data_IF_191310745580
#
_entry.id   IF_191310745580
#
_cell.length_a   1.000
_cell.length_b   1.000
_cell.length_c   1.000
_cell.angle_alpha   90.00
_cell.angle_beta   90.00
_cell.angle_gamma   90.00
#
_symmetry.space_group_name_H-M   'P 1'
#
loop_
_entity.id
_entity.type
_entity.pdbx_description
1 polymer ?
#
# COMPACT_ATOMS: atom_id res chain seq x y z
N UNK A 1 -66.28 -30.47 -42.83
CA UNK A 1 -64.82 -30.94 -42.91
C UNK A 1 -63.87 -29.59 -43.15
N UNK A 2 -64.08 -28.93 -44.38
CA UNK A 2 -63.30 -28.07 -44.92
C UNK A 2 -63.48 -26.44 -43.83
N UNK A 3 -64.76 -26.25 -43.62
CA UNK A 3 -65.18 -24.92 -43.16
C UNK A 3 -64.27 -25.17 -41.36
N UNK A 4 -64.59 -26.14 -41.13
CA UNK A 4 -63.57 -26.98 -39.34
C UNK A 4 -62.13 -26.65 -39.43
N UNK A 5 -61.43 -26.85 -40.35
CA UNK A 5 -60.13 -26.74 -41.35
C UNK A 5 -59.71 -25.50 -41.71
N UNK A 6 -60.22 -25.26 -41.75
CA UNK A 6 -60.03 -23.25 -41.90
C UNK A 6 -60.52 -22.26 -40.82
N UNK A 7 -61.59 -22.86 -39.87
CA UNK A 7 -61.55 -22.22 -38.56
C UNK A 7 -60.46 -22.39 -38.00
N UNK A 8 -60.03 -23.79 -37.52
CA UNK A 8 -58.62 -24.09 -36.98
C UNK A 8 -57.46 -23.63 -37.64
N UNK A 9 -57.49 -23.49 -39.07
CA UNK A 9 -55.92 -22.06 -39.39
C UNK A 9 -56.44 -20.70 -38.12
N UNK A 10 -57.18 -20.13 -38.73
CA UNK A 10 -57.71 -18.82 -38.10
C UNK A 10 -57.54 -18.44 -36.29
N UNK A 11 -58.13 -19.85 -36.05
CA UNK A 11 -57.57 -20.06 -34.44
C UNK A 11 -56.13 -20.27 -34.05
N UNK A 12 -55.36 -20.81 -35.05
CA UNK A 12 -53.77 -21.33 -34.65
C UNK A 12 -53.01 -19.60 -34.57
N UNK A 13 -53.53 -18.89 -36.36
CA UNK A 13 -52.86 -17.93 -36.71
C UNK A 13 -53.91 -16.87 -35.24
N UNK A 14 -54.29 -17.04 -34.71
CA UNK A 14 -54.84 -15.66 -33.97
C UNK A 14 -54.64 -16.17 -32.17
N UNK A 15 -53.69 -17.24 -32.53
CA UNK A 15 -53.25 -17.37 -30.87
C UNK A 15 -52.38 -16.85 -30.33
N UNK A 16 -52.35 -16.02 -28.93
CA UNK A 16 -51.28 -15.14 -28.26
C UNK A 16 -51.14 -16.24 -26.97
N UNK A 17 -50.29 -16.86 -26.75
CA UNK A 17 -50.16 -17.22 -25.68
C UNK A 17 -49.18 -16.39 -24.63
N UNK A 18 -49.80 -16.23 -23.51
CA UNK A 18 -49.37 -15.41 -22.04
C UNK A 18 -47.94 -16.23 -21.40
N UNK A 19 -48.35 -17.72 -21.35
CA UNK A 19 -47.20 -18.43 -20.42
C UNK A 19 -46.74 -19.59 -21.68
N UNK A 20 -45.82 -20.31 -21.26
CA UNK A 20 -45.28 -21.53 -21.64
C UNK A 20 -46.36 -22.60 -21.55
N UNK A 21 -47.18 -22.50 -20.31
CA UNK A 21 -48.24 -23.90 -19.61
C UNK A 21 -49.24 -23.48 -20.82
N UNK A 22 -49.69 -22.20 -21.30
CA UNK A 22 -50.65 -21.51 -22.50
C UNK A 22 -50.18 -22.55 -23.75
N UNK A 23 -49.08 -22.30 -23.86
CA UNK A 23 -48.49 -22.94 -25.14
C UNK A 23 -48.80 -24.56 -25.29
N UNK A 24 -48.21 -24.84 -24.41
CA UNK A 24 -48.63 -26.68 -23.92
C UNK A 24 -50.03 -26.57 -24.22
N UNK A 25 -50.69 -26.26 -23.76
CA UNK A 25 -52.06 -26.25 -23.70
C UNK A 25 -52.63 -26.01 -24.64
N UNK A 26 -52.25 -25.27 -25.67
CA UNK A 26 -53.13 -25.12 -26.97
C UNK A 26 -52.04 -26.29 -27.72
N UNK A 27 -51.37 -26.97 -27.71
CA UNK A 27 -50.70 -27.69 -28.43
C UNK A 27 -50.99 -29.54 -27.94
N UNK A 28 -51.25 -29.82 -26.85
CA UNK A 28 -52.61 -30.74 -26.69
C UNK A 28 -54.03 -30.74 -26.92
N UNK A 29 -54.38 -29.27 -27.27
CA UNK A 29 -55.89 -29.11 -27.87
C UNK A 29 -56.11 -29.34 -29.37
N UNK A 30 -55.11 -28.90 -29.70
CA UNK A 30 -54.84 -28.88 -31.45
C UNK A 30 -53.95 -30.51 -31.93
N UNK A 31 -52.43 -30.69 -31.65
CA UNK A 31 -52.26 -31.90 -31.94
C UNK A 31 -52.29 -33.07 -31.21
N UNK A 32 -52.58 -33.45 -29.96
CA UNK A 32 -52.96 -34.04 -29.25
C UNK A 32 -53.53 -35.63 -29.73
N UNK A 33 -53.38 -36.51 -29.29
CA UNK A 33 -53.68 -37.57 -29.25
C UNK A 33 -55.77 -37.70 -29.88
N UNK A 34 -55.91 -37.25 -29.13
CA UNK A 34 -57.77 -36.91 -28.97
C UNK A 34 -57.81 -34.94 -29.56
N UNK A 35 -57.17 -34.87 -29.89
CA UNK A 35 -56.90 -33.03 -29.90
C UNK A 35 -57.50 -33.09 -31.56
N UNK A 36 -58.05 -31.36 -31.66
CA UNK A 36 -58.72 -31.46 -32.76
C UNK A 36 -58.53 -31.89 -34.32
N UNK A 37 -56.93 -31.67 -34.71
CA UNK A 37 -56.23 -32.57 -35.83
C UNK A 37 -56.31 -33.83 -36.12
N UNK A 38 -56.61 -35.19 -34.64
CA UNK A 38 -56.74 -36.35 -34.47
C UNK A 38 -58.11 -36.56 -34.51
N UNK A 39 -59.03 -36.03 -34.13
CA UNK A 39 -60.38 -36.06 -34.69
C UNK A 39 -60.94 -35.77 -36.04
N UNK A 40 -60.25 -34.90 -36.83
CA UNK A 40 -60.29 -34.30 -38.27
C UNK A 40 -59.78 -35.67 -38.88
N UNK A 41 -58.67 -36.08 -38.77
CA UNK A 41 -58.07 -37.36 -38.86
C UNK A 41 -58.88 -38.58 -39.35
N UNK A 42 -59.49 -38.69 -38.30
CA UNK A 42 -60.36 -40.06 -37.81
C UNK A 42 -61.50 -39.83 -38.98
N UNK A 43 -62.06 -38.72 -39.15
CA UNK A 43 -63.14 -38.41 -40.11
C UNK A 43 -62.81 -38.07 -41.57
N UNK A 44 -61.34 -38.42 -41.59
CA UNK A 44 -60.72 -38.36 -42.87
C UNK A 44 -60.97 -40.02 -43.68
N UNK A 45 -60.82 -40.85 -42.66
CA UNK A 45 -61.09 -42.10 -43.29
C UNK A 45 -61.93 -42.07 -43.51
N UNK A 46 -63.27 -41.95 -43.17
CA UNK A 46 -64.48 -42.31 -43.83
C UNK A 46 -64.59 -41.45 -45.27
N UNK A 47 -63.92 -40.66 -45.46
CA UNK A 47 -64.49 -39.63 -47.25
C UNK A 47 -64.24 -40.69 -47.99
N UNK A 48 -65.17 -40.24 -49.28
CA UNK A 48 -65.13 -40.71 -50.69
C UNK A 48 -63.89 -40.73 -51.13
N UNK A 49 -63.28 -41.51 -52.44
CA UNK A 49 -61.65 -41.53 -52.82
C UNK A 49 -61.68 -40.03 -53.79
N UNK A 50 -62.62 -39.42 -54.40
CA UNK A 50 -62.22 -38.67 -54.91
C UNK A 50 -61.77 -37.36 -54.23
N UNK A 51 -62.89 -37.20 -53.21
CA UNK A 51 -62.01 -35.83 -52.10
C UNK A 51 -61.23 -35.80 -51.40
N UNK A 52 -60.42 -37.26 -51.32
CA UNK A 52 -59.26 -37.55 -50.11
C UNK A 52 -57.97 -36.74 -50.53
N UNK A 53 -57.29 -36.48 -51.66
CA UNK A 53 -56.55 -36.02 -52.41
C UNK A 53 -56.49 -34.65 -51.90
N UNK A 54 -57.78 -33.86 -51.74
CA UNK A 54 -57.51 -32.36 -51.71
C UNK A 54 -57.71 -32.03 -49.83
N UNK A 55 -58.73 -33.39 -49.44
CA UNK A 55 -58.91 -32.91 -47.89
C UNK A 55 -57.49 -33.54 -47.31
N UNK A 56 -56.40 -34.30 -47.74
CA UNK A 56 -55.32 -34.72 -47.22
C UNK A 56 -54.18 -33.33 -47.21
N UNK A 57 -54.06 -32.32 -48.08
CA UNK A 57 -53.23 -31.40 -48.54
C UNK A 57 -53.57 -30.88 -47.40
N UNK A 58 -54.93 -30.58 -47.75
CA UNK A 58 -55.56 -29.43 -46.63
C UNK A 58 -55.21 -29.30 -44.86
N UNK A 59 -55.23 -31.03 -44.68
CA UNK A 59 -54.87 -31.55 -43.60
C UNK A 59 -53.13 -31.93 -43.09
N UNK A 60 -52.95 -31.77 -44.13
CA UNK A 60 -51.27 -31.73 -43.89
C UNK A 60 -50.58 -30.28 -43.74
N UNK A 61 -51.29 -28.98 -44.11
CA UNK A 61 -50.79 -27.84 -44.22
C UNK A 61 -51.24 -27.13 -42.93
N UNK A 62 -52.45 -27.78 -42.43
CA UNK A 62 -52.86 -27.64 -41.13
C UNK A 62 -52.22 -27.77 -39.99
N UNK A 63 -51.04 -29.15 -39.94
CA UNK A 63 -50.43 -30.20 -39.58
C UNK A 63 -49.29 -29.39 -39.12
N UNK A 64 -48.87 -28.59 -40.38
CA UNK A 64 -47.24 -28.05 -40.39
C UNK A 64 -47.29 -26.48 -40.01
N UNK A 65 -48.53 -25.99 -40.22
CA UNK A 65 -48.97 -24.59 -39.61
C UNK A 65 -48.64 -24.62 -38.02
N UNK A 66 -49.55 -25.58 -37.63
CA UNK A 66 -49.98 -26.08 -36.20
C UNK A 66 -48.54 -25.78 -35.61
N UNK A 67 -47.39 -27.14 -36.15
CA UNK A 67 -46.30 -27.29 -35.61
C UNK A 67 -45.40 -26.28 -35.90
N UNK A 68 -45.48 -25.53 -36.98
CA UNK A 68 -44.50 -24.17 -36.93
C UNK A 68 -45.02 -22.82 -35.84
N UNK A 69 -46.45 -23.06 -35.98
CA UNK A 69 -46.48 -21.71 -35.39
C UNK A 69 -46.36 -21.93 -33.26
N UNK A 70 -46.61 -23.22 -33.02
CA UNK A 70 -46.29 -24.00 -31.77
C UNK A 70 -44.52 -23.76 -31.22
N UNK A 71 -44.04 -24.35 -32.34
CA UNK A 71 -42.32 -23.84 -32.29
C UNK A 71 -41.78 -22.38 -31.81
N UNK A 72 -42.64 -21.67 -33.23
CA UNK A 72 -42.01 -20.17 -32.95
C UNK A 72 -42.51 -19.76 -31.61
N UNK A 73 -43.96 -19.82 -30.49
CA UNK A 73 -43.77 -19.27 -29.81
C UNK A 73 -43.22 -19.33 -28.16
N UNK A 74 -43.26 -21.00 -28.69
CA UNK A 74 -41.86 -21.69 -27.81
C UNK A 74 -40.70 -20.85 -27.94
N UNK A 75 -40.22 -20.52 -28.96
CA UNK A 75 -38.63 -19.50 -28.94
C UNK A 75 -38.84 -18.22 -28.49
N UNK A 76 -40.04 -17.46 -28.64
CA UNK A 76 -40.19 -16.16 -28.46
C UNK A 76 -40.45 -16.45 -26.88
N UNK A 77 -40.84 -17.36 -26.21
CA UNK A 77 -41.12 -16.97 -24.78
C UNK A 77 -39.58 -17.19 -24.38
N UNK A 78 -39.49 -18.49 -24.61
CA UNK A 78 -37.58 -18.96 -23.99
C UNK A 78 -36.58 -17.54 -24.44
N UNK A 79 -36.61 -16.81 -25.39
CA UNK A 79 -36.17 -15.68 -25.35
C UNK A 79 -36.43 -14.70 -25.04
N UNK A 80 -37.86 -14.28 -24.55
CA UNK A 80 -38.05 -13.15 -23.64
C UNK A 80 -37.94 -13.51 -22.09
N UNK A 81 -37.89 -14.57 -22.10
CA UNK A 81 -36.98 -15.24 -20.76
C UNK A 81 -35.47 -14.70 -20.61
N UNK A 82 -34.88 -15.49 -21.14
CA UNK A 82 -33.18 -15.24 -21.49
C UNK A 82 -33.00 -13.66 -21.45
N UNK A 83 -33.92 -13.08 -22.05
CA UNK A 83 -33.45 -11.73 -22.06
C UNK A 83 -34.03 -10.73 -20.89
N UNK A 84 -34.70 -11.79 -20.14
CA UNK A 84 -35.03 -10.90 -18.71
C UNK A 84 -34.38 -11.48 -17.82
N UNK A 85 -33.64 -12.68 -18.12
CA UNK A 85 -32.66 -12.78 -16.98
C UNK A 85 -31.49 -12.62 -17.35
N UNK A 86 -31.16 -11.73 -18.54
CA UNK A 86 -30.00 -11.27 -18.56
C UNK A 86 -29.61 -9.81 -18.15
N UNK A 87 -30.85 -9.66 -17.24
CA UNK A 87 -30.93 -8.41 -17.05
C UNK A 87 -30.82 -8.10 -15.47
N UNK A 88 -30.48 -9.36 -14.63
CA UNK A 88 -30.37 -9.70 -13.25
C UNK A 88 -28.22 -9.23 -13.26
N UNK A 89 -28.04 -8.12 -12.68
CA UNK A 89 -26.61 -8.12 -12.23
C UNK A 89 -26.66 -9.37 -11.12
N UNK A 90 -25.37 -9.74 -11.60
CA UNK A 90 -25.01 -11.10 -10.79
C UNK A 90 -24.05 -10.76 -9.39
N UNK A 91 -25.09 -10.33 -8.48
CA UNK A 91 -24.59 -10.02 -7.38
C UNK A 91 -23.56 -11.11 -6.49
N UNK A 92 -23.67 -11.83 -7.22
CA UNK A 92 -22.36 -12.96 -6.86
C UNK A 92 -20.70 -12.70 -6.57
N UNK A 93 -20.84 -11.69 -7.98
CA UNK A 93 -19.26 -11.31 -8.42
C UNK A 93 -18.73 -10.05 -7.87
N UNK A 94 -17.69 -10.84 -7.41
CA UNK A 94 -16.55 -9.37 -7.05
C UNK A 94 -17.47 -8.20 -7.43
N UNK A 95 -17.23 -7.24 -6.27
CA UNK A 95 -17.13 -5.32 -6.94
C UNK A 95 -15.88 -5.38 -7.40
N UNK A 96 -15.29 -4.20 -8.42
CA UNK A 96 -14.55 -3.64 -8.49
C UNK A 96 -13.76 -3.46 -7.53
N UNK A 97 -12.77 -4.04 -7.28
CA UNK A 97 -11.75 -3.26 -6.52
C UNK A 97 -11.25 -1.39 -6.84
N UNK A 98 -11.43 -0.72 -6.01
CA UNK A 98 -10.93 -0.03 -6.07
C UNK A 98 -9.27 0.18 -5.69
N UNK A 99 -8.72 0.43 -6.61
CA UNK A 99 -7.13 0.58 -6.26
C UNK A 99 -6.79 1.41 -4.85
N UNK A 100 -6.67 0.35 -3.80
CA UNK A 100 -5.91 0.91 -2.76
C UNK A 100 -4.31 1.77 -2.97
N UNK A 101 -4.26 3.11 -2.70
CA UNK A 101 -2.64 3.43 -2.72
C UNK A 101 -1.91 3.44 -1.52
N UNK A 102 -0.59 3.23 -2.66
CA UNK A 102 0.51 2.88 -1.40
C UNK A 102 1.04 3.72 -1.07
N UNK A 103 1.66 3.30 1.04
CA UNK A 103 2.04 4.51 1.18
C UNK A 103 3.42 4.37 0.86
N UNK A 104 4.14 5.47 0.82
CA UNK A 104 6.04 5.55 0.64
C UNK A 104 6.24 4.47 1.71
N UNK A 105 7.37 3.88 1.65
CA UNK A 105 8.11 3.23 1.98
C UNK A 105 9.12 3.93 3.01
N UNK A 106 9.75 5.27 3.06
CA UNK A 106 10.36 5.83 3.96
C UNK A 106 8.99 6.24 5.08
N UNK A 107 8.03 6.75 4.59
CA UNK A 107 6.88 7.03 5.15
C UNK A 107 6.41 6.16 6.93
N UNK A 108 6.43 4.95 5.73
CA UNK A 108 6.49 3.55 7.14
C UNK A 108 7.35 3.60 7.98
N UNK A 109 8.42 3.70 7.45
CA UNK A 109 9.86 3.19 8.42
C UNK A 109 9.53 4.53 9.46
N UNK A 110 9.37 5.97 8.96
CA UNK A 110 9.69 6.97 9.99
C UNK A 110 8.37 6.55 10.92
N UNK A 111 7.37 6.73 10.51
CA UNK A 111 5.97 6.66 11.58
C UNK A 111 6.53 5.31 12.36
N UNK A 112 6.51 3.89 11.96
CA UNK A 112 7.16 2.94 12.77
C UNK A 112 8.08 3.70 14.02
N UNK A 113 9.62 4.23 13.42
CA UNK A 113 10.70 4.88 14.56
C UNK A 113 9.83 5.25 15.02
N UNK A 114 8.76 6.72 14.68
CA UNK A 114 8.31 7.38 15.94
C UNK A 114 7.41 7.21 16.87
N UNK A 115 6.72 5.54 16.28
CA UNK A 115 5.75 4.95 16.75
C UNK A 115 6.73 4.06 18.21
N UNK A 116 8.03 3.92 18.00
CA UNK A 116 9.16 2.79 18.91
C UNK A 116 9.05 3.64 20.16
N UNK A 117 9.40 4.95 19.51
CA UNK A 117 10.70 5.82 20.58
C UNK A 117 9.08 7.11 21.23
N UNK A 118 7.53 6.68 20.80
CA UNK A 118 6.95 7.71 21.48
C UNK A 118 6.33 6.47 22.77
N UNK A 119 6.56 5.39 22.73
CA UNK A 119 6.35 4.25 24.05
C UNK A 119 7.41 4.51 24.34
N UNK A 120 8.59 4.61 24.55
CA UNK A 120 9.52 5.36 25.29
C UNK A 120 9.63 6.69 26.26
N UNK A 121 8.08 7.22 26.14
CA UNK A 121 7.83 8.76 26.34
C UNK A 121 8.50 9.93 25.37
N UNK A 122 9.14 9.85 23.97
CA UNK A 122 9.76 10.87 23.32
C UNK A 122 8.73 11.89 22.66
N UNK A 123 8.75 12.66 22.78
CA UNK A 123 7.68 13.65 21.50
C UNK A 123 8.28 13.47 20.46
N UNK A 124 7.65 13.93 19.40
CA UNK A 124 8.18 14.56 18.03
C UNK A 124 7.98 16.20 18.14
N UNK A 125 9.96 16.78 17.43
CA UNK A 125 10.43 17.36 17.74
C UNK A 125 10.17 18.49 16.11
N UNK A 126 10.08 19.50 15.77
CA UNK A 126 9.86 19.92 14.31
C UNK A 126 11.23 20.94 14.18
N UNK A 127 11.26 21.24 12.75
CA UNK A 127 11.89 22.58 12.81
C UNK A 127 12.45 22.93 11.18
N UNK A 128 12.87 24.09 11.08
CA UNK A 128 13.08 24.67 9.53
C UNK A 128 13.96 23.81 9.01
N UNK A 129 14.27 23.82 7.87
CA UNK A 129 15.45 22.94 6.63
C UNK A 129 16.39 24.28 6.33
N UNK A 130 16.21 25.11 6.58
CA UNK A 130 17.16 25.94 6.35
C UNK A 130 17.27 26.84 7.55
N UNK A 131 18.32 26.71 8.07
CA UNK A 131 19.31 27.14 8.62
C UNK A 131 20.35 27.95 9.06
N UNK A 132 20.87 28.66 10.33
CA UNK A 132 22.00 29.51 10.15
C UNK A 132 22.90 28.60 11.00
N UNK A 133 24.22 28.95 10.56
CA UNK A 133 25.32 28.25 11.25
C UNK A 133 25.74 28.33 12.46
N UNK A 134 24.70 28.91 13.48
CA UNK A 134 24.88 28.82 14.93
C UNK A 134 23.74 27.12 15.27
N UNK A 135 23.06 27.16 14.49
CA UNK A 135 22.12 26.02 15.00
C UNK A 135 22.54 24.54 14.12
N UNK A 136 23.37 24.93 13.08
CA UNK A 136 23.85 23.64 12.34
C UNK A 136 24.99 23.42 12.98
N UNK A 137 25.76 24.00 13.81
CA UNK A 137 27.27 24.27 13.83
C UNK A 137 28.18 24.21 15.08
N UNK A 138 27.77 25.89 15.23
CA UNK A 138 28.26 26.33 16.39
C UNK A 138 27.83 25.87 17.75
N UNK A 139 26.30 25.59 18.06
CA UNK A 139 26.04 25.34 18.93
C UNK A 139 26.14 23.60 19.45
N UNK A 140 26.43 23.04 18.27
CA UNK A 140 26.58 21.74 18.21
C UNK A 140 27.65 21.35 18.60
N UNK A 141 29.05 22.01 19.07
CA UNK A 141 30.55 21.80 19.05
C UNK A 141 31.30 21.78 17.72
N UNK A 142 30.91 21.99 16.36
CA UNK A 142 31.59 21.88 15.35
C UNK A 142 32.94 23.00 15.92
N UNK A 143 33.81 22.96 15.49
CA UNK A 143 35.24 24.18 15.44
C UNK A 143 34.61 24.66 13.98
N UNK A 144 35.26 26.07 13.88
CA UNK A 144 35.22 26.75 12.81
C UNK A 144 36.27 25.90 11.23
N UNK A 145 37.14 25.45 11.82
CA UNK A 145 38.03 24.71 10.61
C UNK A 145 37.52 23.39 10.19
N UNK A 146 36.22 22.49 11.23
CA UNK A 146 35.61 21.14 10.67
C UNK A 146 35.26 21.23 9.26
N UNK A 147 35.65 20.04 8.50
CA UNK A 147 35.32 19.44 7.11
C UNK A 147 34.15 19.91 6.94
N UNK A 148 33.03 19.17 7.94
CA UNK A 148 31.42 19.50 7.56
C UNK A 148 30.99 20.67 7.23
N UNK A 149 31.44 22.02 7.75
CA UNK A 149 31.32 23.51 7.53
C UNK A 149 31.91 23.62 6.02
N UNK A 150 32.32 22.64 5.12
CA UNK A 150 32.65 23.32 3.49
C UNK A 150 31.55 23.26 2.71
N UNK A 151 31.73 23.91 1.46
CA UNK A 151 31.00 23.77 0.62
C UNK A 151 30.75 22.62 -0.02
N UNK A 152 31.84 21.72 -0.04
CA UNK A 152 31.87 20.51 -0.82
C UNK A 152 31.03 19.27 -0.09
N UNK A 153 31.17 19.63 1.22
CA UNK A 153 29.56 19.08 2.02
C UNK A 153 28.19 19.75 2.51
N UNK A 154 28.42 21.03 2.25
CA UNK A 154 26.87 21.63 2.74
C UNK A 154 26.54 22.58 1.88
N UNK A 155 25.51 22.66 1.43
CA UNK A 155 24.23 23.37 0.48
C UNK A 155 24.18 24.79 1.45
N UNK A 156 24.79 26.07 0.61
CA UNK A 156 24.71 26.98 1.27
C UNK A 156 24.06 27.97 0.17
N UNK A 157 23.08 28.49 1.03
CA UNK A 157 21.73 29.74 0.81
C UNK A 157 22.88 30.95 0.50
N UNK A 158 23.18 31.23 1.62
CA UNK A 158 23.79 32.74 1.84
C UNK A 158 24.80 32.45 2.75
N UNK A 159 25.95 33.54 2.02
CA UNK A 159 27.20 33.28 3.23
C UNK A 159 27.33 34.84 3.78
N UNK A 160 27.97 34.96 4.85
CA UNK A 160 27.98 35.99 5.45
C UNK A 160 26.89 36.96 5.48
N UNK A 161 25.95 36.69 6.81
CA UNK A 161 25.60 35.55 7.44
C UNK A 161 25.90 34.08 6.95
N UNK A 162 26.43 33.15 7.46
CA UNK A 162 26.04 31.53 6.63
C UNK A 162 24.74 30.97 7.31
N UNK A 163 23.88 30.85 5.96
CA UNK A 163 22.39 30.29 5.93
C UNK A 163 22.68 29.04 4.92
N UNK A 164 22.34 27.63 5.42
CA UNK A 164 22.85 26.64 4.97
C UNK A 164 21.27 25.71 5.04
N UNK A 165 21.31 24.69 3.58
CA UNK A 165 20.12 23.65 4.54
C UNK A 165 21.19 22.58 5.29
N UNK A 166 20.17 22.35 5.99
CA UNK A 166 20.28 21.72 7.39
C UNK A 166 21.14 20.34 6.89
N UNK A 167 22.46 19.65 7.60
CA UNK A 167 22.96 18.27 7.00
C UNK A 167 22.40 17.63 8.11
N UNK A 168 21.82 18.20 8.70
CA UNK A 168 21.37 16.41 10.28
C UNK A 168 20.00 17.76 10.72
N UNK A 169 19.28 16.38 11.45
CA UNK A 169 18.64 16.79 12.42
C UNK A 169 18.61 17.82 14.13
N UNK A 170 20.00 17.25 13.99
CA UNK A 170 20.67 18.52 15.40
C UNK A 170 20.49 19.31 15.62
N UNK A 171 20.32 20.42 14.47
CA UNK A 171 19.58 22.00 14.30
C UNK A 171 18.03 21.66 15.53
N UNK A 172 17.06 21.03 15.36
CA UNK A 172 15.81 21.01 16.13
C UNK A 172 15.90 20.51 17.09
N UNK A 173 17.20 19.73 17.52
CA UNK A 173 17.66 19.44 19.33
C UNK A 173 18.00 20.60 19.66
N UNK A 174 19.23 21.40 19.18
CA UNK A 174 19.41 23.38 19.54
C UNK A 174 18.27 23.55 19.65
N UNK A 175 17.15 24.37 18.99
CA UNK A 175 16.17 24.95 19.17
C UNK A 175 15.00 24.09 19.75
N UNK A 176 15.24 22.91 20.05
CA UNK A 176 14.68 22.45 21.67
C UNK A 176 15.38 22.91 22.87
N UNK A 177 16.60 22.40 23.16
CA UNK A 177 17.14 23.21 24.56
C UNK A 177 17.12 24.97 24.46
N UNK A 178 16.87 25.66 23.57
CA UNK A 178 16.64 26.65 23.40
C UNK A 178 15.35 27.55 24.06
N UNK A 179 14.68 26.36 23.98
CA UNK A 179 13.12 26.79 23.78
C UNK A 179 12.67 26.10 25.35
N UNK A 180 13.04 25.03 26.04
CA UNK A 180 12.68 24.16 27.36
C UNK A 180 13.60 23.67 28.01
N UNK A 181 13.31 23.71 29.22
CA UNK A 181 14.58 23.21 30.19
C UNK A 181 14.33 21.90 30.59
N UNK A 182 15.42 20.61 30.62
CA UNK A 182 15.64 19.48 31.01
C UNK A 182 14.23 19.25 32.29
N UNK A 183 13.53 17.92 31.82
CA UNK A 183 13.69 16.68 31.47
C UNK A 183 13.08 17.15 29.73
N UNK A 184 14.45 16.80 28.78
CA UNK A 184 14.19 16.93 27.42
C UNK A 184 14.39 15.62 26.80
N UNK A 185 13.12 15.33 26.21
CA UNK A 185 12.74 13.82 25.28
C UNK A 185 12.39 13.46 24.44
N UNK A 186 13.20 14.04 23.18
CA UNK A 186 12.37 14.10 22.23
C UNK A 186 13.13 13.28 20.43
N UNK A 187 12.18 13.17 19.65
CA UNK A 187 12.76 12.66 18.16
C UNK A 187 12.79 13.46 17.19
N UNK A 188 14.14 13.86 16.56
CA UNK A 188 13.33 15.24 15.21
C UNK A 188 13.49 14.55 13.88
N UNK A 189 12.33 13.49 13.45
CA UNK A 189 12.46 13.04 12.15
C UNK A 189 12.63 14.72 11.10
N UNK A 190 13.54 14.70 9.98
CA UNK A 190 13.24 15.06 8.73
C UNK A 190 14.19 15.27 7.72
N UNK A 191 14.51 15.89 6.34
CA UNK A 191 14.92 15.58 5.50
C UNK A 191 16.19 16.58 5.65
N UNK A 192 17.21 16.20 5.27
CA UNK A 192 18.26 16.81 5.58
C UNK A 192 18.97 16.64 4.10
N UNK A 193 20.28 17.52 3.78
CA UNK A 193 20.84 18.20 2.93
C UNK A 193 22.56 17.66 2.47
N UNK A 194 22.87 16.85 1.90
CA UNK A 194 24.63 16.94 1.72
C UNK A 194 24.76 16.81 0.49
N UNK A 195 25.60 17.88 0.33
CA UNK A 195 26.06 18.05 -1.65
C UNK A 195 27.22 16.87 -1.82
N UNK A 196 26.76 15.64 -1.79
CA UNK A 196 27.41 14.46 -2.28
C UNK A 196 26.67 13.88 -3.23
N UNK A 197 27.59 13.17 -4.29
CA UNK A 197 26.89 12.51 -5.90
C UNK A 197 26.17 11.73 -5.61
N UNK A 198 24.76 11.93 -6.07
CA UNK A 198 24.20 10.71 -6.14
C UNK A 198 24.67 9.61 -6.74
N UNK A 199 23.93 8.21 -5.58
CA UNK A 199 24.91 6.71 -5.92
C UNK A 199 23.72 5.91 -5.64
N UNK A 200 23.96 4.73 -5.44
CA UNK A 200 23.19 3.04 -5.10
C UNK A 200 23.05 3.74 -3.78
N UNK A 201 24.07 3.74 -2.94
CA UNK A 201 24.24 4.41 -1.51
C UNK A 201 24.03 5.65 -1.16
N UNK A 202 23.91 6.86 -1.87
CA UNK A 202 24.19 8.19 -1.18
C UNK A 202 23.22 8.54 -2.01
N UNK A 203 22.50 10.06 -1.77
CA UNK A 203 22.06 10.91 -2.49
C UNK A 203 22.09 12.48 -1.54
N UNK A 204 21.87 13.36 -2.36
CA UNK A 204 22.13 14.72 -1.38
C UNK A 204 20.91 15.31 -0.93
N UNK A 205 19.99 14.59 -0.79
CA UNK A 205 18.22 14.56 -0.29
C UNK A 205 17.93 13.49 0.36
N UNK A 206 18.17 13.08 1.84
CA UNK A 206 17.47 11.95 2.65
C UNK A 206 16.93 12.17 3.56
N UNK A 207 16.48 10.99 4.34
CA UNK A 207 15.76 11.84 6.07
C UNK A 207 16.73 11.24 7.12
N UNK A 208 16.64 11.83 7.81
CA UNK A 208 16.87 11.17 9.09
C UNK A 208 16.13 11.34 10.25
N UNK A 209 16.17 10.70 11.67
CA UNK A 209 15.49 10.83 12.87
C UNK A 209 16.51 10.44 13.89
N UNK A 210 16.76 11.71 14.55
CA UNK A 210 17.98 12.32 15.49
C UNK A 210 17.03 12.06 17.00
N UNK A 211 17.38 11.68 18.07
CA UNK A 211 16.71 11.54 18.88
C UNK A 211 17.56 11.87 20.28
N UNK A 212 17.06 12.99 21.43
CA UNK A 212 17.58 13.74 22.18
C UNK A 212 17.12 13.55 23.58
N UNK A 213 18.15 12.82 24.63
CA UNK A 213 17.54 12.18 25.92
C UNK A 213 18.22 13.30 26.87
N UNK A 214 17.89 14.51 28.10
CA UNK A 214 18.74 15.38 28.58
C UNK A 214 17.64 14.96 29.56
N UNK A 215 18.45 14.20 30.89
CA UNK A 215 18.06 14.51 32.53
C UNK A 215 19.24 14.55 33.45
N UNK A 216 18.42 14.38 35.19
CA UNK A 216 19.42 14.14 35.72
C UNK A 216 19.96 12.88 35.64
N UNK A 217 21.09 12.64 35.83
CA UNK A 217 21.96 10.96 35.73
C UNK A 217 21.56 10.11 34.49
N UNK A 218 21.49 10.81 33.50
CA UNK A 218 21.22 9.85 32.48
C UNK A 218 22.69 9.58 31.79
N UNK A 219 22.89 8.24 31.41
CA UNK A 219 23.86 7.19 32.11
C UNK A 219 24.25 6.53 30.35
N UNK A 220 25.42 6.26 29.62
CA UNK A 220 25.66 5.65 28.80
C UNK A 220 24.69 4.10 28.54
N UNK A 221 24.80 3.46 29.85
CA UNK A 221 23.59 2.02 30.31
C UNK A 221 22.47 2.69 29.55
N UNK A 222 21.62 3.80 29.53
CA UNK A 222 20.36 4.51 29.74
C UNK A 222 20.02 4.34 27.73
N UNK A 223 21.04 4.73 27.78
CA UNK A 223 21.19 4.81 26.15
C UNK A 223 21.39 3.81 25.36
N UNK A 224 22.45 2.66 25.75
CA UNK A 224 22.55 1.52 25.28
C UNK A 224 21.36 0.71 25.42
N UNK A 225 20.62 0.70 26.26
CA UNK A 225 19.25 0.06 27.00
C UNK A 225 17.93 0.70 25.71
N UNK A 226 18.07 1.91 25.75
CA UNK A 226 17.00 2.45 24.60
C UNK A 226 17.36 1.87 23.24
N UNK A 227 18.31 1.93 23.04
CA UNK A 227 18.78 1.64 21.53
C UNK A 227 18.82 -0.01 20.97
N UNK A 228 18.78 -1.11 22.42
CA UNK A 228 18.52 -1.91 22.03
C UNK A 228 16.97 -2.64 21.94
N UNK A 229 16.29 -1.98 22.96
CA UNK A 229 14.72 -2.13 22.75
C UNK A 229 14.44 -1.52 21.55
N UNK A 230 14.89 -0.22 20.98
CA UNK A 230 14.52 0.32 18.93
C UNK A 230 14.94 -0.99 18.21
N UNK A 231 15.94 -1.60 18.23
CA UNK A 231 16.56 -2.54 17.59
C UNK A 231 15.69 -3.89 17.53
N UNK A 232 15.30 -4.55 18.83
CA UNK A 232 14.66 -5.55 18.91
C UNK A 232 13.14 -5.14 18.09
N UNK A 233 12.57 -3.86 18.82
CA UNK A 233 11.26 -3.78 17.98
C UNK A 233 11.10 -3.41 16.63
N UNK A 234 12.07 -3.07 16.21
CA UNK A 234 12.74 -3.16 14.96
C UNK A 234 12.60 -4.03 13.88
N UNK A 235 13.53 -4.84 14.39
CA UNK A 235 14.35 -6.11 13.82
C UNK A 235 14.10 -6.95 13.89
N UNK A 236 12.97 -7.44 15.24
CA UNK A 236 12.75 -8.77 15.83
C UNK A 236 13.59 -9.38 17.17
N UNK A 237 13.04 -9.75 18.38
CA UNK A 237 13.46 -10.20 19.56
C UNK A 237 14.79 -10.68 19.66
N UNK A 238 15.07 -11.44 18.79
CA UNK A 238 16.73 -11.79 18.52
C UNK A 238 17.77 -11.05 17.93
N UNK A 239 17.77 -9.79 17.76
CA UNK A 239 18.05 -8.23 17.87
C UNK A 239 19.40 -8.37 18.57
N UNK A 240 20.38 -8.24 18.14
CA UNK A 240 21.31 -7.77 19.32
C UNK A 240 22.15 -6.50 18.40
N UNK A 241 22.64 -5.49 19.29
CA UNK A 241 23.33 -4.75 19.19
C UNK A 241 25.07 -4.35 19.46
N UNK A 242 26.29 -3.89 18.56
CA UNK A 242 27.19 -3.81 19.18
C UNK A 242 27.63 -2.59 18.96
N UNK A 243 28.16 -1.56 19.65
CA UNK A 243 28.83 -0.53 19.55
C UNK A 243 30.00 -0.84 19.52
N UNK A 244 30.72 -0.10 18.72
CA UNK A 244 31.97 0.48 18.18
C UNK A 244 32.11 1.92 18.59
N UNK A 245 33.41 2.27 18.92
CA UNK A 245 34.20 3.94 19.80
C UNK A 245 34.05 4.20 17.93
N UNK A 246 33.30 5.78 18.46
CA UNK A 246 33.51 6.42 17.60
C UNK A 246 33.71 8.31 18.08
N UNK A 247 33.57 9.28 16.86
CA UNK A 247 33.97 10.55 16.99
C UNK A 247 32.93 10.90 16.38
N UNK A 248 32.05 12.14 16.98
CA UNK A 248 31.12 13.34 16.63
C UNK A 248 31.26 14.22 17.52
N UNK A 249 31.57 15.65 17.11
CA UNK A 249 31.83 16.92 17.72
C UNK A 249 31.14 17.38 19.10
N UNK A 250 29.61 16.71 18.79
CA UNK A 250 28.64 16.92 19.47
C UNK A 250 28.59 15.96 20.67
N UNK A 251 29.00 14.71 20.78
CA UNK A 251 29.32 13.67 21.53
C UNK A 251 30.21 13.33 21.99
N UNK A 252 30.49 12.93 23.61
CA UNK A 252 31.69 12.46 23.88
C UNK A 252 31.27 11.36 25.28
N UNK A 253 31.40 10.21 25.16
CA UNK A 253 31.89 9.15 24.39
C UNK A 253 31.07 9.24 23.42
N UNK A 254 31.72 8.85 22.11
CA UNK A 254 30.57 8.62 21.01
C UNK A 254 30.67 7.05 20.40
N UNK A 255 29.80 6.30 20.15
CA UNK A 255 29.83 5.35 19.11
C UNK A 255 28.80 4.89 17.60
N UNK A 256 29.36 4.05 17.23
CA UNK A 256 28.43 3.71 15.89
C UNK A 256 27.73 2.39 16.27
N UNK A 257 26.13 2.53 16.06
CA UNK A 257 25.56 1.11 16.81
C UNK A 257 25.62 0.24 15.61
N UNK A 258 26.01 -0.94 15.79
CA UNK A 258 25.41 -2.19 14.76
C UNK A 258 24.60 -3.24 14.46
N UNK A 259 23.79 -3.48 14.20
CA UNK A 259 22.56 -4.50 14.69
C UNK A 259 23.21 -5.48 14.00
N UNK A 260 22.75 -6.77 14.42
CA UNK A 260 23.03 -8.30 14.21
C UNK A 260 22.21 -8.39 12.27
N UNK A 261 23.06 -8.70 11.23
CA UNK A 261 22.28 -9.05 10.55
C UNK A 261 20.97 -10.13 10.27
N UNK A 262 19.81 -9.68 10.76
CA UNK A 262 18.07 -10.25 10.23
C UNK A 262 18.49 -11.55 8.84
N UNK A 263 19.25 -11.24 7.54
CA UNK A 263 18.98 -12.10 6.94
C UNK A 263 19.96 -13.48 6.70
N UNK A 264 20.93 -13.22 8.15
CA UNK A 264 21.87 -14.20 8.45
C UNK A 264 22.30 -14.45 9.74
N UNK A 265 21.34 -14.25 10.02
CA UNK A 265 21.43 -14.74 12.41
C UNK A 265 22.34 -14.59 12.64
N UNK A 266 23.60 -13.37 11.99
CA UNK A 266 24.54 -13.11 12.70
C UNK A 266 25.90 -13.55 11.64
N UNK A 267 25.98 -14.76 10.75
CA UNK A 267 26.35 -15.59 10.43
C UNK A 267 27.70 -14.77 9.02
N UNK A 268 27.12 -13.80 8.69
CA UNK A 268 27.69 -13.31 7.59
C UNK A 268 27.11 -13.81 5.56
N UNK A 269 27.00 -12.80 5.21
CA UNK A 269 26.29 -12.86 3.85
C UNK A 269 26.79 -11.55 3.15
N UNK A 270 26.81 -11.71 2.14
CA UNK A 270 26.57 -10.56 0.89
C UNK A 270 26.16 -9.29 1.49
N UNK A 271 25.26 -9.18 1.82
CA UNK A 271 24.62 -8.13 2.52
C UNK A 271 25.18 -7.08 3.51
N UNK A 272 25.90 -8.24 4.40
CA UNK A 272 26.60 -7.44 5.96
C UNK A 272 28.34 -7.90 5.84
N UNK A 273 28.56 -8.27 4.04
CA UNK A 273 29.74 -8.46 3.72
C UNK A 273 30.68 -9.57 4.92
N UNK A 274 30.04 -10.67 4.61
CA UNK A 274 30.91 -11.53 5.67
C UNK A 274 30.74 -11.17 7.36
N UNK A 275 30.53 -9.84 7.73
CA UNK A 275 30.77 -9.18 8.99
C UNK A 275 29.58 -10.07 9.83
N UNK A 276 28.56 -10.28 9.41
CA UNK A 276 27.05 -10.48 10.73
C UNK A 276 26.39 -9.59 11.02
N UNK A 277 27.24 -8.18 10.67
CA UNK A 277 26.61 -7.08 11.32
C UNK A 277 26.50 -5.78 10.54
N UNK A 278 25.62 -4.81 10.67
CA UNK A 278 25.16 -4.43 9.69
C UNK A 278 25.19 -2.90 10.64
N UNK A 279 25.91 -1.55 10.37
CA UNK A 279 25.65 -0.37 11.01
C UNK A 279 24.70 0.61 10.85
N UNK A 280 23.48 1.11 11.72
CA UNK A 280 22.66 1.19 11.54
C UNK A 280 22.41 3.26 11.92
N UNK A 281 23.04 3.34 13.01
CA UNK A 281 22.92 4.58 13.52
C UNK A 281 24.45 4.91 14.43
N UNK A 282 24.38 6.42 14.37
CA UNK A 282 26.19 6.57 15.16
C UNK A 282 24.46 7.44 16.61
N UNK A 283 25.63 7.58 18.13
CA UNK A 283 24.93 7.37 18.92
C UNK A 283 26.20 8.47 19.98
N UNK A 284 25.73 9.00 21.28
CA UNK A 284 26.97 8.97 22.32
C UNK A 284 26.02 9.76 23.06
N UNK A 285 26.80 9.80 24.35
CA UNK A 285 26.46 11.32 25.65
C UNK A 285 27.03 12.48 25.03
N UNK A 286 25.99 13.16 25.19
CA UNK A 286 25.86 15.07 24.95
C UNK A 286 27.28 15.56 24.97
N UNK A 287 27.96 16.29 24.73
CA UNK A 287 28.97 16.99 25.27
C UNK A 287 28.56 18.07 25.75
N UNK A 288 29.64 18.28 27.01
CA UNK A 288 28.88 19.33 28.22
C UNK A 288 29.38 20.44 27.55
N UNK A 289 30.00 20.86 26.33
CA UNK A 289 30.29 22.15 25.63
C UNK A 289 28.88 22.41 25.12
N UNK A 290 27.83 21.39 24.39
CA UNK A 290 26.91 21.48 23.88
C UNK A 290 26.07 21.85 24.70
N UNK A 291 25.80 21.54 25.84
CA UNK A 291 25.05 21.97 27.18
C UNK A 291 25.09 23.35 27.62
N UNK A 292 26.31 23.48 27.69
CA UNK A 292 26.71 24.98 27.86
C UNK A 292 26.28 26.42 27.18
N UNK A 293 26.62 25.69 25.60
CA UNK A 293 26.03 26.38 24.42
C UNK A 293 24.49 26.75 24.62
N UNK A 294 23.76 25.81 24.98
CA UNK A 294 22.39 25.94 25.12
C UNK A 294 22.12 26.15 26.55
N UNK A 295 22.64 26.89 27.42
CA UNK A 295 22.34 27.35 28.67
C UNK A 295 21.84 26.18 29.97
N UNK A 296 22.37 25.26 29.46
CA UNK A 296 22.07 24.04 30.41
C UNK A 296 23.33 23.56 31.65
N UNK A 297 22.99 23.50 32.89
CA UNK A 297 24.18 23.32 33.55
C UNK A 297 24.36 21.84 33.37
N UNK A 298 25.66 21.58 32.86
CA UNK A 298 26.42 19.90 32.58
C UNK A 298 26.78 19.26 33.87
N UNK A 299 27.05 19.84 35.37
CA UNK A 299 27.30 19.41 36.45
C UNK A 299 25.76 18.83 37.26
N UNK A 300 24.63 19.07 36.63
CA UNK A 300 23.21 18.89 37.19
C UNK A 300 22.71 17.88 35.98
N UNK A 301 22.95 18.27 34.85
CA UNK A 301 22.25 17.37 33.78
C UNK A 301 23.26 16.50 32.93
N UNK A 302 22.82 15.08 32.15
CA UNK A 302 23.44 15.14 31.19
C UNK A 302 22.50 14.45 30.17
N UNK A 303 22.65 13.84 29.28
CA UNK A 303 22.10 13.72 28.26
C UNK A 303 22.79 12.37 27.22
N UNK A 304 21.66 11.90 26.65
CA UNK A 304 22.40 10.87 24.95
C UNK A 304 21.62 11.30 23.93
N UNK A 305 22.21 11.29 22.62
CA UNK A 305 21.56 11.69 21.51
C UNK A 305 21.82 10.60 20.27
N UNK A 306 21.34 10.66 19.92
CA UNK A 306 21.49 9.40 18.28
C UNK A 306 20.89 9.39 17.03
N UNK A 307 21.14 8.90 16.23
CA UNK A 307 20.85 9.50 14.89
C UNK A 307 21.19 8.51 13.79
N UNK A 308 20.17 8.36 12.57
CA UNK A 308 19.56 7.24 12.27
C UNK A 308 19.30 8.02 10.62
N UNK A 309 19.76 7.30 9.90
CA UNK A 309 19.13 7.34 8.44
C UNK A 309 17.88 6.32 7.85
N UNK A 310 16.96 7.64 7.68
CA UNK A 310 15.84 5.85 7.30
C UNK A 310 15.85 5.17 6.10
N UNK A 311 16.31 6.07 5.23
CA UNK A 311 16.45 5.15 4.06
C UNK A 311 17.56 3.72 4.31
N UNK A 312 18.42 4.34 4.76
CA UNK A 312 19.54 2.72 5.27
C UNK A 312 18.58 1.92 5.83
N UNK A 313 17.61 2.10 7.01
CA UNK A 313 16.85 1.63 8.14
C UNK A 313 15.85 0.39 6.73
N UNK A 314 14.99 1.39 5.67
CA UNK A 314 14.79 0.84 5.27
C UNK A 314 14.94 0.09 4.20
N UNK A 315 16.15 0.44 3.47
CA UNK A 315 17.27 -0.59 2.49
C UNK A 315 17.56 -2.21 3.42
N UNK A 316 17.49 -1.93 4.25
CA UNK A 316 17.76 -3.38 5.54
C UNK A 316 16.40 -4.02 5.82
N UNK A 317 15.41 -3.47 6.30
CA UNK A 317 14.22 -3.72 6.27
C UNK A 317 13.27 -4.41 4.91
N UNK A 318 13.54 -3.63 4.22
CA UNK A 318 12.73 -4.20 2.91
C UNK A 318 13.79 -5.00 1.88
N UNK A 319 14.89 -4.91 1.92
CA UNK A 319 15.94 -5.73 1.18
C UNK A 319 16.34 -5.22 -0.27
N UNK A 320 15.88 -3.34 -0.17
CA UNK A 320 16.04 -2.81 -1.26
C UNK A 320 17.67 -2.50 -1.35
N UNK A 321 18.47 -2.82 -2.69
CA UNK A 321 19.71 -2.82 -3.01
C UNK A 321 19.70 -1.10 -3.60
N UNK A 322 19.05 -0.62 -4.12
CA UNK A 322 19.39 0.90 -4.39
C UNK A 322 18.91 2.02 -3.89
N UNK A 323 19.39 3.01 -3.30
CA UNK A 323 18.52 3.80 -2.45
C UNK A 323 17.87 4.63 -3.46
N UNK A 324 18.31 5.12 -4.72
CA UNK A 324 17.53 5.67 -5.47
C UNK A 324 16.45 5.80 -5.47
N UNK A 325 15.82 4.54 -5.63
CA UNK A 325 14.38 3.69 -5.90
C UNK A 325 13.33 4.79 -4.91
N UNK A 326 13.93 4.86 -3.98
CA UNK A 326 13.28 6.10 -3.06
C UNK A 326 12.58 7.11 -3.40
N UNK A 327 13.23 7.66 -4.33
CA UNK A 327 13.34 8.81 -5.18
C UNK A 327 13.24 9.52 -6.52
N UNK A 328 12.77 8.18 -7.46
CA UNK A 328 12.23 8.04 -8.67
C UNK A 328 10.66 8.47 -9.01
N UNK A 329 10.44 7.73 -8.23
CA UNK A 329 8.73 7.82 -8.05
C UNK A 329 8.49 6.94 -9.07
N UNK A 330 8.90 5.67 -9.24
CA UNK A 330 8.30 4.56 -10.47
C UNK A 330 7.30 4.21 -9.36
N UNK A 331 5.98 3.75 -10.00
CA UNK A 331 5.20 3.48 -9.48
C UNK A 331 4.76 1.67 -8.95
N UNK A 332 5.73 1.14 -10.08
CA UNK A 332 5.98 -0.29 -10.20
C UNK A 332 6.89 -0.73 -8.66
N UNK A 333 7.60 0.25 -8.06
CA UNK A 333 8.22 0.37 -7.02
C UNK A 333 7.26 0.60 -5.77
N UNK A 334 5.97 1.58 -5.17
CA UNK A 334 5.64 1.68 -4.92
C UNK A 334 4.69 0.76 -4.61
N UNK A 335 3.81 0.64 -5.58
CA UNK A 335 2.92 -0.88 -5.56
C UNK A 335 3.33 -1.97 -4.84
N UNK A 336 4.46 -2.23 -4.24
CA UNK A 336 5.36 -3.08 -3.40
C UNK A 336 4.55 -2.99 -2.31
N UNK A 337 4.50 -2.18 -1.71
CA UNK A 337 4.22 -1.16 -0.35
C UNK A 337 2.98 -1.29 -0.33
N UNK A 338 1.88 -1.62 -0.92
CA UNK A 338 0.47 -1.67 -0.83
C UNK A 338 -0.45 -2.50 0.29
N UNK A 339 0.10 -3.41 0.70
CA UNK A 339 -0.58 -4.17 1.51
C UNK A 339 0.28 -3.72 3.10
N UNK A 340 1.13 -2.71 2.77
CA UNK A 340 2.20 -2.04 4.10
C UNK A 340 1.63 -0.66 4.65
N UNK A 341 0.08 -1.44 5.39
CA UNK A 341 -0.72 -0.39 6.16
C UNK A 341 0.10 -0.45 7.54
#
# INVERSE_FOLDING_TARGET
>A
MIQKIEQLLQEIEAFQPATAADVEAFRIKILGKKGELGILMEEFKSVPSDLKRELGQRLNHLKNVATERINSLKEELQNAQAMNASKIDDMTRPGTSEPVGSRHPISIVKNEIVSIFSRLGYTVADGPEIEDDWHVFSALNFPPEHPARDMQDTFFIEQNPDVVLRTHTSSIQVRTMERQKPPIRVICPGRVFRNEAISYRAHCIFHQIEGLYIDRNVSFADMKQSLLYFAKELFGEQAQIRMRPSYFPFTEPSAEVDVSCSICGGKGCGVCKGTGWLEIMGCGMVDPNVLTANNIDPKEFSGFAFGMGIERIAMLKYGVGDLRLYFENDVRFLNQFESAL
#
